data_IF_214754272182
#
_entry.id   IF_214754272182
#
_cell.length_a   1.000
_cell.length_b   1.000
_cell.length_c   1.000
_cell.angle_alpha   90.00
_cell.angle_beta   90.00
_cell.angle_gamma   90.00
#
_symmetry.space_group_name_H-M   'P 1'
#
loop_
_entity.id
_entity.type
_entity.pdbx_description
1 polymer ?
#
# COMPACT_ATOMS: atom_id res chain seq x y z
N UNK A 1 -4.35 -0.24 -5.97
CA UNK A 1 -5.03 1.19 -6.02
C UNK A 1 -5.17 1.96 -5.03
N UNK A 2 -5.32 3.41 -4.99
CA UNK A 2 -5.19 4.34 -3.91
C UNK A 2 -5.91 5.43 -4.24
N UNK A 3 -6.38 5.82 -2.87
CA UNK A 3 -7.68 6.82 -2.70
C UNK A 3 -6.89 7.96 -2.29
N UNK A 4 -7.42 8.83 -2.94
CA UNK A 4 -6.81 10.55 -2.50
C UNK A 4 -8.25 11.68 -3.52
N UNK A 5 -8.53 12.72 -3.02
CA UNK A 5 -9.41 13.45 -3.58
C UNK A 5 -8.43 14.26 -4.46
N UNK A 6 -8.41 13.62 -5.69
CA UNK A 6 -7.60 14.47 -6.69
C UNK A 6 -8.26 15.47 -7.64
N UNK A 7 -9.31 15.71 -7.64
CA UNK A 7 -10.28 16.96 -7.48
C UNK A 7 -10.71 18.13 -7.05
N UNK A 8 -9.61 18.39 -5.97
CA UNK A 8 -9.98 18.73 -4.57
C UNK A 8 -11.76 19.88 -4.70
N UNK A 9 -12.47 18.51 -4.71
CA UNK A 9 -14.11 18.50 -4.32
C UNK A 9 -14.54 18.03 -3.05
N UNK A 10 -13.35 17.69 -2.14
CA UNK A 10 -13.57 17.01 -0.45
C UNK A 10 -13.93 15.31 -1.16
N UNK A 11 -14.40 15.11 -2.24
CA UNK A 11 -14.85 13.54 -1.67
C UNK A 11 -13.49 12.58 -2.25
N UNK A 12 -13.33 11.94 -1.75
CA UNK A 12 -12.42 10.62 -1.84
C UNK A 12 -12.33 10.19 -3.43
N UNK A 13 -11.84 9.93 -4.23
CA UNK A 13 -11.25 9.45 -5.63
C UNK A 13 -10.87 8.06 -5.13
N UNK A 14 -10.77 7.30 -6.37
CA UNK A 14 -10.45 5.83 -7.21
C UNK A 14 -9.22 6.50 -7.89
N UNK A 15 -7.97 5.53 -7.50
CA UNK A 15 -7.29 5.38 -8.49
C UNK A 15 -6.70 4.04 -8.49
N UNK A 16 -6.09 3.17 -9.85
CA UNK A 16 -6.20 1.97 -10.23
C UNK A 16 -5.20 1.89 -11.48
N UNK A 17 -4.32 1.05 -10.95
CA UNK A 17 -3.35 0.09 -12.00
C UNK A 17 -3.70 -1.00 -12.70
N UNK A 18 -4.68 -0.52 -14.36
CA UNK A 18 -5.00 -1.74 -14.94
C UNK A 18 -3.64 -2.11 -15.62
N UNK A 19 -3.45 -3.50 -15.02
CA UNK A 19 -2.00 -4.00 -15.41
C UNK A 19 -2.06 -4.28 -17.31
N UNK A 20 -3.66 -5.02 -17.30
CA UNK A 20 -3.41 -5.77 -19.13
C UNK A 20 -3.81 -4.81 -20.10
N UNK A 21 -3.99 -3.29 -19.78
CA UNK A 21 -4.37 -2.34 -20.20
C UNK A 21 -3.17 -1.22 -20.42
N UNK A 22 -2.14 -1.37 -19.83
CA UNK A 22 -1.36 -0.35 -19.87
C UNK A 22 -1.96 1.11 -19.13
N UNK A 23 -2.65 1.56 -18.68
CA UNK A 23 -2.93 2.92 -17.96
C UNK A 23 -3.26 2.50 -16.77
N UNK A 24 -3.07 3.88 -15.84
CA UNK A 24 -3.79 3.96 -14.54
C UNK A 24 -4.92 4.86 -14.97
N UNK A 25 -6.25 4.37 -14.25
CA UNK A 25 -7.77 4.85 -14.19
C UNK A 25 -7.86 5.40 -12.78
N UNK A 26 -8.89 6.49 -13.50
CA UNK A 26 -8.88 7.47 -12.18
C UNK A 26 -10.31 7.56 -12.17
N UNK A 27 -10.90 7.06 -11.03
CA UNK A 27 -12.77 7.05 -10.66
C UNK A 27 -12.75 8.33 -9.92
N UNK A 28 -13.92 9.39 -10.73
CA UNK A 28 -14.07 10.80 -9.49
C UNK A 28 -15.28 10.18 -9.08
N UNK A 29 -15.59 10.29 -7.48
CA UNK A 29 -16.46 10.07 -6.59
C UNK A 29 -17.74 11.42 -7.21
N UNK A 30 -19.16 11.23 -6.83
CA UNK A 30 -19.58 12.26 -6.76
C UNK A 30 -20.14 12.70 -5.63
N UNK A 31 -19.62 12.20 -4.42
CA UNK A 31 -19.71 12.51 -3.19
C UNK A 31 -20.82 12.01 -2.88
N UNK A 32 -21.46 10.52 -2.99
CA UNK A 32 -22.71 9.55 -2.94
C UNK A 32 -22.04 8.29 -2.97
N UNK A 33 -21.02 7.53 -2.70
CA UNK A 33 -20.65 6.71 -3.13
C UNK A 33 -20.27 6.05 -4.16
N UNK A 34 -21.14 7.00 -5.78
CA UNK A 34 -20.84 6.67 -7.13
C UNK A 34 -19.89 7.29 -7.27
N UNK A 35 -19.39 7.07 -8.72
CA UNK A 35 -18.33 6.78 -9.42
C UNK A 35 -18.67 7.44 -10.83
N UNK A 36 -17.97 8.58 -11.14
CA UNK A 36 -17.78 8.78 -12.58
C UNK A 36 -17.42 7.72 -13.36
N UNK A 37 -17.66 7.42 -14.69
CA UNK A 37 -16.81 7.18 -15.75
C UNK A 37 -15.33 6.95 -15.54
N UNK A 38 -14.87 6.16 -15.27
CA UNK A 38 -13.19 5.25 -15.61
C UNK A 38 -12.54 6.64 -16.58
N UNK A 39 -11.63 7.25 -16.31
CA UNK A 39 -10.30 8.41 -17.14
C UNK A 39 -9.46 7.47 -16.99
N UNK A 40 -9.08 7.10 -18.27
CA UNK A 40 -7.81 6.09 -18.58
C UNK A 40 -6.61 6.99 -19.38
N UNK A 41 -5.41 6.80 -18.34
CA UNK A 41 -4.14 7.52 -18.54
C UNK A 41 -3.54 6.53 -19.43
N UNK A 42 -2.82 6.39 -20.33
CA UNK A 42 -1.54 5.53 -20.76
C UNK A 42 -0.57 5.76 -20.10
N UNK A 43 0.59 4.19 -19.20
CA UNK A 43 1.48 4.10 -19.36
C UNK A 43 2.41 3.49 -19.75
N UNK A 44 2.18 4.12 -21.02
CA UNK A 44 3.13 3.41 -22.53
C UNK A 44 3.02 1.76 -22.61
N UNK A 45 3.28 1.19 -23.73
CA UNK A 45 2.89 -0.01 -24.51
C UNK A 45 4.07 -0.79 -23.50
N UNK A 46 3.82 -2.17 -23.22
CA UNK A 46 3.97 -3.19 -22.50
C UNK A 46 4.58 -2.83 -20.75
N UNK A 47 3.96 -1.52 -20.50
CA UNK A 47 4.22 -1.01 -19.10
C UNK A 47 4.14 -1.87 -18.26
N UNK A 48 2.53 -2.55 -17.96
CA UNK A 48 1.83 -3.36 -17.19
C UNK A 48 2.15 -2.94 -15.68
N UNK A 49 1.32 -2.00 -15.54
CA UNK A 49 0.99 -1.02 -14.17
C UNK A 49 0.69 -2.08 -13.21
N UNK A 50 1.66 -1.76 -11.79
CA UNK A 50 1.01 -2.83 -11.05
C UNK A 50 0.87 -2.33 -9.61
N UNK A 51 1.57 -1.26 -9.42
CA UNK A 51 1.04 -0.32 -8.28
C UNK A 51 0.99 1.11 -7.99
N UNK A 52 -0.08 1.70 -7.48
CA UNK A 52 -0.06 3.57 -7.78
C UNK A 52 -0.20 4.01 -6.16
N UNK A 53 0.60 4.72 -6.28
CA UNK A 53 0.36 5.92 -5.00
C UNK A 53 0.05 7.43 -5.49
N UNK A 54 -0.77 8.33 -4.02
CA UNK A 54 -1.06 9.22 -4.65
C UNK A 54 -0.43 10.19 -3.60
N UNK A 55 -0.36 11.77 -4.20
CA UNK A 55 1.27 12.88 -3.35
C UNK A 55 0.72 13.90 -4.36
N UNK A 56 0.74 15.33 -3.63
CA UNK A 56 1.71 16.02 -4.29
C UNK A 56 3.24 16.00 -4.07
N UNK A 57 3.49 15.65 -5.61
CA UNK A 57 5.40 15.75 -5.78
C UNK A 57 5.86 17.14 -5.86
N UNK A 58 5.13 18.17 -6.30
CA UNK A 58 6.13 19.50 -7.16
C UNK A 58 5.42 20.44 -6.10
N UNK A 59 4.54 20.08 -5.02
CA UNK A 59 4.31 21.16 -3.86
C UNK A 59 3.36 22.17 -4.49
N UNK A 60 2.29 21.73 -5.69
CA UNK A 60 1.13 22.83 -5.73
C UNK A 60 -0.15 22.78 -5.38
N UNK A 61 -0.41 22.02 -4.34
CA UNK A 61 -1.42 21.98 -3.84
C UNK A 61 -2.27 20.80 -3.79
N UNK A 62 -1.98 19.86 -5.44
CA UNK A 62 -2.57 18.91 -5.90
C UNK A 62 -2.26 17.55 -5.75
N UNK A 63 -2.88 16.69 -5.58
CA UNK A 63 -2.49 15.23 -5.46
C UNK A 63 -2.56 14.64 -7.07
N UNK A 64 -0.88 14.25 -7.32
CA UNK A 64 -0.49 13.79 -8.46
C UNK A 64 -0.41 12.16 -8.16
N UNK A 65 0.20 11.72 -9.08
CA UNK A 65 -0.37 9.78 -9.71
C UNK A 65 1.44 9.58 -9.67
N UNK A 66 1.62 8.19 -8.62
CA UNK A 66 2.58 7.60 -8.77
C UNK A 66 2.61 6.57 -9.10
N UNK A 67 3.22 5.72 -9.91
CA UNK A 67 2.90 4.67 -10.83
C UNK A 67 3.91 3.33 -10.87
N UNK A 68 3.80 1.91 -10.73
CA UNK A 68 5.27 1.08 -10.97
C UNK A 68 4.43 0.00 -12.15
N UNK A 69 5.90 0.74 -13.03
CA UNK A 69 5.36 -0.03 -14.56
C UNK A 69 6.17 -1.40 -14.66
N UNK A 70 5.46 -2.02 -14.03
CA UNK A 70 6.51 -3.77 -13.77
C UNK A 70 6.70 -3.71 -15.19
N UNK A 71 6.36 -4.15 -16.49
CA UNK A 71 6.82 -4.69 -17.47
C UNK A 71 8.07 -4.10 -18.13
N UNK A 72 8.05 -2.77 -17.87
CA UNK A 72 8.97 -1.47 -18.52
C UNK A 72 10.13 -1.24 -17.20
N UNK A 73 9.83 -1.25 -16.12
CA UNK A 73 11.34 -1.61 -15.36
C UNK A 73 11.33 -0.03 -14.69
N UNK A 74 10.34 0.47 -15.01
CA UNK A 74 10.29 2.43 -14.51
C UNK A 74 9.35 2.52 -13.72
N UNK A 75 9.28 3.87 -12.87
CA UNK A 75 8.29 4.44 -12.36
C UNK A 75 7.66 5.66 -12.73
N UNK A 76 6.78 5.77 -13.16
CA UNK A 76 5.67 6.74 -14.01
C UNK A 76 5.45 7.64 -12.87
N UNK A 77 5.39 9.53 -13.17
CA UNK A 77 5.00 9.97 -12.48
C UNK A 77 3.93 10.90 -13.59
N UNK A 78 2.77 10.82 -13.05
CA UNK A 78 1.87 11.85 -14.03
C UNK A 78 1.06 12.76 -12.89
N UNK A 79 1.32 13.83 -13.28
CA UNK A 79 1.20 15.52 -12.95
C UNK A 79 -0.15 15.66 -12.78
N UNK A 80 -0.87 16.51 -11.82
CA UNK A 80 -1.85 17.01 -11.76
C UNK A 80 -2.19 18.17 -12.66
N UNK A 81 -2.68 18.45 -13.29
CA UNK A 81 -2.81 19.76 -13.63
C UNK A 81 -4.15 20.70 -13.85
N UNK A 82 -4.98 19.79 -13.05
CA UNK A 82 -6.19 20.31 -11.87
C UNK A 82 -7.25 19.56 -12.17
N UNK A 83 -8.38 19.79 -11.77
CA UNK A 83 -9.73 18.89 -11.83
C UNK A 83 -9.83 17.45 -12.02
N UNK A 84 -8.78 16.68 -11.46
CA UNK A 84 -8.49 15.38 -11.72
C UNK A 84 -7.59 15.20 -13.37
N UNK A 85 -7.22 15.49 -13.76
CA UNK A 85 -6.66 16.12 -15.24
C UNK A 85 -5.40 15.69 -14.67
N UNK A 86 -4.68 14.58 -15.34
CA UNK A 86 -3.32 14.28 -15.13
C UNK A 86 -2.63 14.64 -16.86
N UNK A 87 -1.07 14.93 -16.67
CA UNK A 87 -0.88 15.36 -17.71
C UNK A 87 -0.05 14.03 -17.91
N UNK A 88 0.81 14.07 -19.43
CA UNK A 88 1.58 12.51 -19.90
C UNK A 88 2.37 12.14 -18.82
N UNK A 89 2.39 10.97 -18.32
CA UNK A 89 3.67 10.55 -17.28
C UNK A 89 5.13 10.78 -17.80
N UNK A 90 5.83 11.42 -17.02
CA UNK A 90 7.19 11.27 -16.90
C UNK A 90 7.78 10.10 -16.23
N UNK A 91 8.81 9.47 -16.75
CA UNK A 91 9.18 8.20 -16.18
C UNK A 91 10.66 8.12 -15.79
N UNK A 92 10.57 7.47 -14.51
CA UNK A 92 12.24 6.69 -13.89
C UNK A 92 12.46 5.81 -13.95
N UNK A 93 13.55 5.88 -14.10
CA UNK A 93 14.62 4.19 -13.92
C UNK A 93 14.15 3.53 -12.84
N UNK A 94 13.51 2.24 -13.15
CA UNK A 94 13.99 1.51 -11.53
C UNK A 94 14.13 0.23 -11.85
N UNK A 95 14.73 -0.41 -10.56
CA UNK A 95 15.13 -2.14 -10.90
C UNK A 95 13.97 -2.79 -11.95
N UNK A 96 14.46 -4.10 -12.18
CA UNK A 96 13.94 -5.05 -12.71
C UNK A 96 12.25 -5.34 -12.24
N UNK A 97 11.47 -4.97 -12.64
CA UNK A 97 9.67 -5.92 -12.49
C UNK A 97 9.34 -5.09 -11.13
N UNK A 98 9.25 -3.64 -10.99
CA UNK A 98 8.97 -2.80 -9.94
C UNK A 98 7.56 -3.53 -9.91
N UNK A 99 7.44 -3.31 -8.17
CA UNK A 99 5.80 -4.23 -7.76
C UNK A 99 5.14 -3.50 -6.71
N UNK A 100 5.99 -2.68 -6.26
CA UNK A 100 5.17 -1.77 -5.22
C UNK A 100 5.94 -0.10 -5.20
N UNK A 101 5.09 0.74 -4.87
CA UNK A 101 5.52 2.08 -4.65
C UNK A 101 4.62 2.45 -3.13
N UNK A 102 5.57 3.32 -2.57
CA UNK A 102 5.22 4.06 -1.71
C UNK A 102 5.82 5.59 -1.65
N UNK A 103 5.69 6.84 -1.36
CA UNK A 103 5.73 8.07 -0.78
C UNK A 103 5.66 8.45 0.25
N UNK A 104 7.15 9.31 0.34
CA UNK A 104 7.04 9.66 2.29
C UNK A 104 8.34 10.44 1.65
N UNK A 105 8.15 11.59 2.84
CA UNK A 105 9.57 12.41 2.45
C UNK A 105 10.61 11.80 3.35
N UNK A 106 11.44 11.24 3.00
CA UNK A 106 12.46 9.98 3.35
C UNK A 106 13.64 10.84 3.22
N UNK A 107 14.43 11.84 2.79
CA UNK A 107 15.28 12.69 2.84
C UNK A 107 15.42 13.64 4.17
N UNK A 108 13.76 14.25 4.61
CA UNK A 108 13.78 15.17 5.63
C UNK A 108 13.61 16.73 5.07
N UNK A 109 13.81 16.94 3.53
CA UNK A 109 13.39 18.08 2.95
C UNK A 109 12.53 18.58 3.10
N UNK A 110 11.28 18.11 2.98
CA UNK A 110 9.89 18.61 3.03
C UNK A 110 9.34 18.38 1.92
N UNK A 111 9.56 17.47 0.86
CA UNK A 111 9.42 16.78 -0.73
C UNK A 111 9.21 15.71 -0.14
N UNK A 112 8.31 14.81 -0.82
CA UNK A 112 7.63 13.64 -0.71
C UNK A 112 8.71 12.75 -2.00
N UNK A 113 9.60 11.93 -1.87
CA UNK A 113 10.46 10.73 -2.35
C UNK A 113 9.40 10.07 -2.64
N UNK A 114 10.14 8.87 -3.33
CA UNK A 114 9.37 7.85 -3.93
C UNK A 114 10.24 6.45 -3.59
N UNK A 115 9.80 5.41 -2.78
CA UNK A 115 10.35 4.51 -2.46
C UNK A 115 9.67 2.60 -3.31
N UNK A 116 10.58 2.13 -3.99
CA UNK A 116 10.11 1.39 -5.07
C UNK A 116 10.82 -0.58 -4.32
N UNK A 117 10.22 -0.84 -4.51
CA UNK A 117 9.81 -2.49 -4.30
C UNK A 117 10.20 -2.97 -5.69
N UNK A 118 12.13 -3.40 -5.70
CA UNK A 118 11.92 -3.98 -7.36
C UNK A 118 12.20 -5.34 -7.30
N UNK A 119 11.12 -6.24 -7.36
CA UNK A 119 10.63 -7.58 -7.08
C UNK A 119 11.65 -8.17 -8.05
N UNK A 120 12.13 -8.08 -9.28
CA UNK A 120 12.60 -8.59 -10.19
C UNK A 120 14.50 -8.58 -9.37
N UNK A 121 14.79 -7.26 -9.28
CA UNK A 121 16.19 -6.73 -9.08
C UNK A 121 16.21 -7.10 -7.43
N UNK A 122 15.53 -7.80 -6.57
CA UNK A 122 15.75 -8.23 -5.21
C UNK A 122 16.63 -6.89 -4.35
N UNK A 123 16.04 -5.93 -4.58
CA UNK A 123 16.38 -4.46 -4.25
C UNK A 123 15.01 -4.04 -4.06
N UNK A 124 14.79 -2.78 -2.70
CA UNK A 124 14.70 -1.06 -2.71
C UNK A 124 15.06 -0.31 -3.49
N UNK A 125 14.61 0.43 -4.08
CA UNK A 125 14.85 1.84 -5.15
C UNK A 125 14.66 2.94 -4.08
N UNK A 126 15.06 4.21 -4.42
CA UNK A 126 14.70 5.75 -3.28
C UNK A 126 15.31 6.37 -4.53
N UNK A 127 14.10 7.20 -4.80
CA UNK A 127 13.66 8.21 -5.77
C UNK A 127 14.02 9.74 -5.06
N UNK A 128 15.07 10.22 -4.71
CA UNK A 128 15.09 11.82 -3.96
C UNK A 128 14.06 12.27 -4.77
N UNK A 129 13.48 12.75 -4.17
CA UNK A 129 12.48 14.68 -4.87
C UNK A 129 13.42 15.48 -5.24
N UNK A 130 13.65 16.29 -5.87
CA UNK A 130 13.95 17.99 -6.35
C UNK A 130 13.19 19.08 -6.01
N UNK A 131 12.25 18.66 -5.25
CA UNK A 131 10.81 19.58 -5.23
C UNK A 131 9.60 20.37 -6.46
N UNK A 132 10.31 19.75 -7.04
CA UNK A 132 9.78 20.13 -8.10
C UNK A 132 8.83 19.38 -9.35
N UNK A 133 8.52 17.92 -8.64
CA UNK A 133 8.04 16.76 -9.37
C UNK A 133 9.07 16.02 -10.27
N UNK A 134 10.45 16.39 -10.02
CA UNK A 134 11.60 16.07 -10.62
C UNK A 134 12.25 15.27 -9.62
N UNK A 135 12.82 13.77 -9.86
CA UNK A 135 13.72 13.17 -9.13
C UNK A 135 15.37 12.78 -9.58
N UNK A 136 16.05 12.84 -8.81
CA UNK A 136 17.56 11.88 -9.12
C UNK A 136 17.19 10.75 -9.79
N UNK A 137 18.56 9.63 -9.76
CA UNK A 137 18.37 8.70 -9.97
C UNK A 137 18.75 8.14 -8.97
N UNK A 138 17.55 6.89 -8.90
CA UNK A 138 17.54 6.06 -7.56
C UNK A 138 18.79 5.75 -7.31
N UNK A 139 18.48 5.65 -5.64
CA UNK A 139 20.00 4.63 -4.64
C UNK A 139 19.21 3.36 -4.58
N UNK A 140 19.62 2.42 -4.40
CA UNK A 140 19.23 0.93 -4.39
C UNK A 140 20.00 -0.08 -3.20
N UNK A 141 19.14 -0.61 -2.47
CA UNK A 141 19.46 -0.75 -1.25
C UNK A 141 19.23 -2.42 -1.29
N UNK A 142 19.96 -3.63 -1.47
CA UNK A 142 19.36 -4.98 -1.37
C UNK A 142 18.68 -5.27 -0.52
N UNK A 143 17.65 -6.39 -0.74
CA UNK A 143 17.03 -7.21 0.36
C UNK A 143 17.09 -8.59 0.43
N UNK A 144 18.49 -8.81 0.19
CA UNK A 144 18.77 -10.78 0.28
C UNK A 144 18.79 -11.00 -1.09
N UNK A 145 19.84 -11.77 -1.48
CA UNK A 145 19.48 -12.72 -2.87
C UNK A 145 18.08 -13.39 -2.73
N UNK A 146 17.27 -13.50 -4.15
CA UNK A 146 16.12 -14.36 -4.36
C UNK A 146 15.30 -13.89 -3.17
N UNK A 147 15.28 -12.42 -2.69
CA UNK A 147 13.82 -11.97 -1.67
C UNK A 147 12.74 -11.67 -2.58
N UNK A 148 13.38 -11.29 -3.74
CA UNK A 148 12.03 -10.33 -4.01
C UNK A 148 10.86 -9.86 -3.69
N UNK A 149 11.09 -8.24 -3.29
CA UNK A 149 10.17 -7.45 -2.16
C UNK A 149 9.01 -6.78 -3.09
N UNK A 150 7.95 -7.86 -2.23
CA UNK A 150 6.59 -7.48 -2.83
C UNK A 150 5.75 -6.08 -2.80
N UNK A 151 6.45 -5.39 -1.37
CA UNK A 151 5.26 -4.59 -0.93
C UNK A 151 6.49 -3.86 -0.07
N UNK A 152 6.64 -2.41 0.10
CA UNK A 152 6.96 -1.54 0.84
C UNK A 152 6.07 -0.45 1.22
N UNK A 153 6.70 -0.05 2.89
CA UNK A 153 5.80 0.22 3.58
C UNK A 153 6.68 1.63 4.34
N UNK A 154 6.77 2.59 5.13
CA UNK A 154 7.49 3.52 5.93
C UNK A 154 6.98 4.05 6.83
N UNK A 155 7.44 3.80 8.23
CA UNK A 155 7.74 4.48 9.19
C UNK A 155 9.10 4.38 9.88
N UNK A 156 8.81 5.52 10.99
CA UNK A 156 10.10 5.68 12.19
C UNK A 156 9.49 4.57 13.24
N UNK A 157 10.47 3.31 13.07
CA UNK A 157 10.49 2.43 13.60
C UNK A 157 11.59 2.01 14.58
N UNK A 158 13.03 2.74 14.43
CA UNK A 158 13.40 3.03 15.58
C UNK A 158 13.60 3.95 16.62
N UNK A 159 12.56 5.21 16.70
CA UNK A 159 12.26 6.11 17.69
C UNK A 159 13.05 7.36 17.40
N UNK A 160 13.91 7.74 16.31
CA UNK A 160 14.92 8.42 15.81
C UNK A 160 14.34 9.90 15.27
N UNK A 161 13.00 9.70 14.48
CA UNK A 161 12.78 10.75 14.36
C UNK A 161 12.92 10.71 12.38
N UNK A 162 13.57 9.50 12.09
CA UNK A 162 13.65 9.39 10.53
C UNK A 162 13.02 8.20 10.00
N UNK A 163 11.96 8.27 9.26
CA UNK A 163 11.52 7.22 8.36
C UNK A 163 11.90 6.15 7.77
N UNK A 164 12.27 5.20 8.38
CA UNK A 164 12.73 3.62 7.83
C UNK A 164 12.30 3.29 6.84
N UNK A 165 12.24 2.46 6.23
CA UNK A 165 11.75 1.57 4.80
C UNK A 165 11.64 -0.12 5.64
N UNK A 166 10.14 -0.63 5.06
CA UNK A 166 9.91 -1.69 5.77
C UNK A 166 9.44 -2.81 4.24
N UNK A 167 10.30 -3.70 4.51
CA UNK A 167 10.04 -4.55 3.17
C UNK A 167 9.20 -5.70 3.47
N UNK A 168 8.64 -6.40 2.66
CA UNK A 168 8.13 -7.61 2.40
C UNK A 168 8.73 -8.41 1.25
N UNK A 169 9.73 -9.28 1.92
CA UNK A 169 10.46 -10.23 0.88
C UNK A 169 9.45 -11.56 0.78
N UNK A 170 8.96 -11.54 -0.35
CA UNK A 170 7.98 -12.58 -0.94
C UNK A 170 9.08 -14.11 -0.66
N UNK A 171 9.86 -14.66 -1.24
CA UNK A 171 10.45 -15.18 -1.22
C UNK A 171 11.49 -15.36 0.08
N UNK A 172 12.06 -14.65 0.68
CA UNK A 172 12.89 -14.32 1.71
C UNK A 172 11.96 -15.11 2.83
N UNK A 173 10.43 -14.97 3.01
CA UNK A 173 9.62 -15.49 3.81
C UNK A 173 10.23 -14.47 5.49
N UNK A 174 10.15 -13.11 5.10
CA UNK A 174 10.76 -12.16 6.31
C UNK A 174 10.03 -10.93 5.61
N UNK A 175 10.02 -9.98 6.80
CA UNK A 175 9.59 -8.57 6.92
C UNK A 175 11.22 -7.81 6.98
N UNK A 176 11.59 -7.30 6.04
CA UNK A 176 13.44 -6.81 6.21
C UNK A 176 13.07 -4.70 6.65
N UNK A 177 13.64 -4.38 7.36
CA UNK A 177 13.65 -3.19 7.83
C UNK A 177 15.00 -2.82 7.38
N UNK A 178 15.14 -1.14 6.95
CA UNK A 178 16.48 -0.69 6.80
C UNK A 178 16.13 0.98 7.29
N UNK A 179 17.08 1.00 8.35
CA UNK A 179 17.09 2.46 9.06
C UNK A 179 17.64 3.53 8.44
N UNK A 180 16.79 4.42 8.39
CA UNK A 180 17.27 5.92 7.84
C UNK A 180 18.46 6.20 8.48
N UNK A 181 19.68 6.32 8.03
CA UNK A 181 20.73 6.90 8.68
C UNK A 181 20.72 8.74 8.68
N UNK A 182 19.61 9.14 7.40
CA UNK A 182 19.51 10.24 7.20
C UNK A 182 19.39 10.63 5.71
N UNK A 183 19.16 11.80 5.41
CA UNK A 183 19.23 12.19 4.10
C UNK A 183 18.98 11.11 3.14
N UNK A 184 17.54 10.35 3.39
CA UNK A 184 17.43 9.20 2.44
C UNK A 184 18.44 8.24 1.97
N UNK A 185 19.29 8.70 3.19
CA UNK A 185 20.31 7.15 3.28
C UNK A 185 20.60 5.99 4.10
N UNK A 186 20.06 4.59 3.71
CA UNK A 186 19.69 3.83 4.44
C UNK A 186 20.89 2.72 4.72
N UNK A 187 20.80 2.20 6.26
CA UNK A 187 21.63 0.99 6.87
C UNK A 187 21.36 -0.68 6.09
N UNK A 188 22.26 -1.18 6.16
CA UNK A 188 22.04 -2.35 5.60
C UNK A 188 20.70 -3.39 6.08
N UNK A 189 19.52 -3.93 5.34
CA UNK A 189 18.55 -4.24 5.90
C UNK A 189 18.85 -5.63 7.22
N UNK A 190 17.87 -5.24 8.28
CA UNK A 190 18.05 -6.39 9.24
C UNK A 190 16.16 -7.15 8.82
N UNK A 191 16.18 -7.99 8.99
CA UNK A 191 15.31 -9.27 8.58
C UNK A 191 14.93 -9.48 9.86
N UNK A 192 13.39 -10.13 9.67
CA UNK A 192 12.04 -11.06 11.11
C UNK A 192 11.37 -12.09 9.90
N UNK A 193 11.39 -13.26 10.76
CA UNK A 193 10.90 -14.11 9.83
C UNK A 193 9.49 -13.90 10.18
N UNK A 194 8.75 -14.39 9.01
CA UNK A 194 7.25 -14.22 8.83
C UNK A 194 6.87 -15.63 8.94
N UNK A 195 7.60 -16.51 9.14
CA UNK A 195 7.33 -18.00 9.13
C UNK A 195 7.94 -18.76 7.89
N UNK A 196 8.40 -20.01 7.83
CA UNK A 196 8.75 -20.72 6.16
C UNK A 196 7.40 -20.97 5.76
N UNK A 197 7.20 -20.58 4.05
CA UNK A 197 6.80 -20.54 3.51
C UNK A 197 5.69 -19.62 3.24
N UNK A 198 5.54 -18.55 4.34
CA UNK A 198 4.94 -17.17 4.26
C UNK A 198 4.39 -16.57 3.16
N UNK A 199 5.30 -16.54 2.29
CA UNK A 199 5.61 -15.53 0.98
C UNK A 199 4.57 -14.40 1.09
N UNK A 200 5.18 -13.60 1.81
CA UNK A 200 4.50 -12.17 2.97
C UNK A 200 4.34 -11.21 1.17
N UNK A 201 2.99 -10.83 1.07
CA UNK A 201 2.86 -10.34 -0.50
C UNK A 201 2.37 -8.49 -0.08
N UNK A 202 1.75 -8.37 0.96
CA UNK A 202 2.21 -7.27 1.83
C UNK A 202 2.18 -6.68 3.07
N UNK A 203 2.82 -5.39 3.03
CA UNK A 203 3.64 -5.07 4.63
C UNK A 203 2.97 -3.15 4.90
N UNK A 204 2.40 -2.89 5.91
CA UNK A 204 2.43 -1.79 6.67
C UNK A 204 2.64 -2.03 7.90
N UNK A 205 2.72 -0.63 8.66
CA UNK A 205 3.73 0.08 9.66
C UNK A 205 2.77 0.87 10.39
N UNK A 206 1.98 0.49 11.55
CA UNK A 206 1.05 1.63 12.32
C UNK A 206 1.33 1.13 14.03
N UNK A 207 0.98 1.90 14.95
CA UNK A 207 0.89 1.71 16.46
C UNK A 207 -0.03 0.84 16.62
N UNK A 208 -0.47 -0.32 16.62
CA UNK A 208 -1.59 -1.60 17.25
C UNK A 208 -1.91 -0.94 18.44
N UNK A 209 -1.32 -1.09 19.60
CA UNK A 209 -1.24 -0.87 20.61
C UNK A 209 -1.51 -0.27 21.29
N UNK A 210 -1.39 0.93 20.77
CA UNK A 210 -1.41 2.18 20.98
C UNK A 210 -0.12 2.52 22.49
N UNK A 211 1.10 1.76 21.93
CA UNK A 211 2.13 2.25 23.36
C UNK A 211 3.43 3.47 22.73
N UNK A 212 2.70 4.21 21.40
CA UNK A 212 3.51 4.99 20.95
C UNK A 212 4.30 4.61 19.79
N UNK A 213 4.68 3.27 19.35
CA UNK A 213 5.48 2.48 18.24
C UNK A 213 4.92 1.98 17.80
N UNK A 214 5.56 2.46 15.95
CA UNK A 214 4.89 1.59 15.01
C UNK A 214 5.59 0.07 15.19
N UNK A 215 4.40 -0.48 15.12
CA UNK A 215 4.50 -2.33 14.67
C UNK A 215 4.32 -2.55 13.12
N UNK A 216 4.85 -3.70 13.06
CA UNK A 216 4.76 -4.49 11.83
C UNK A 216 3.47 -4.91 11.51
N UNK A 217 2.46 -4.73 10.67
CA UNK A 217 1.54 -6.00 10.25
C UNK A 217 1.79 -6.46 8.82
N UNK A 218 1.53 -7.45 7.99
CA UNK A 218 2.61 -8.33 7.18
C UNK A 218 0.82 -9.29 6.90
N UNK A 219 0.83 -9.29 5.34
CA UNK A 219 -0.54 -10.13 5.16
C UNK A 219 1.17 -11.58 4.52
N UNK A 220 0.37 -12.95 4.63
CA UNK A 220 1.15 -14.11 4.14
C UNK A 220 0.45 -15.01 3.42
N UNK A 221 0.87 -14.63 2.21
CA UNK A 221 -0.18 -15.07 0.86
C UNK A 221 -0.29 -16.96 1.21
N UNK A 222 1.17 -17.40 1.14
CA UNK A 222 1.81 -19.09 1.33
C UNK A 222 0.99 -19.42 2.92
N UNK A 223 0.75 -18.58 3.98
CA UNK A 223 0.49 -19.44 5.60
C UNK A 223 -1.37 -18.89 5.76
N UNK A 224 -1.95 -18.33 4.46
CA UNK A 224 -2.87 -17.51 4.86
C UNK A 224 -3.67 -16.89 5.65
N UNK A 225 -2.22 -16.10 6.29
CA UNK A 225 -2.60 -15.14 7.61
C UNK A 225 -2.56 -13.91 7.34
N UNK A 226 -2.82 -13.30 8.52
CA UNK A 226 -1.98 -11.64 8.69
C UNK A 226 -1.03 -11.65 10.19
N UNK A 227 0.30 -11.52 9.95
CA UNK A 227 1.16 -11.22 10.97
C UNK A 227 1.12 -10.43 11.79
N UNK A 228 1.24 -10.09 12.87
CA UNK A 228 1.62 -8.88 14.00
C UNK A 228 2.86 -9.42 14.06
N UNK A 229 3.85 -8.08 14.23
CA UNK A 229 4.60 -8.03 14.86
C UNK A 229 5.25 -6.69 15.99
N UNK A 230 5.07 -6.56 17.55
CA UNK A 230 5.02 -5.80 17.93
C UNK A 230 6.37 -5.16 18.07
N UNK A 231 6.25 -4.10 17.84
CA UNK A 231 7.85 -2.91 18.21
C UNK A 231 7.95 -2.97 19.86
N UNK A 232 8.74 -3.28 20.67
CA UNK A 232 9.01 -3.39 21.96
C UNK A 232 10.11 -2.39 22.20
N UNK A 233 10.69 -1.81 20.96
CA UNK A 233 11.95 -0.81 21.05
C UNK A 233 12.75 -0.46 20.19
N UNK A 234 13.81 0.32 19.73
CA UNK A 234 15.06 0.23 19.39
C UNK A 234 15.35 -1.06 18.42
N UNK A 235 14.60 -1.03 17.30
CA UNK A 235 14.17 -1.94 16.13
C UNK A 235 14.03 -3.31 16.90
N UNK A 236 13.85 -3.53 17.81
CA UNK A 236 13.28 -4.82 18.52
C UNK A 236 11.96 -5.13 18.65
N UNK A 237 11.23 -6.14 17.44
CA UNK A 237 10.00 -6.66 17.57
C UNK A 237 9.82 -7.82 18.30
N UNK A 238 8.67 -8.32 18.85
CA UNK A 238 8.20 -9.23 19.03
C UNK A 238 8.27 -11.08 17.89
N UNK A 239 8.16 -12.06 17.94
CA UNK A 239 8.01 -12.97 16.91
C UNK A 239 6.13 -13.13 16.64
N UNK A 240 5.99 -12.98 15.23
CA UNK A 240 4.74 -12.98 14.79
C UNK A 240 3.75 -13.40 15.50
N UNK A 241 2.88 -12.68 15.66
CA UNK A 241 1.31 -13.50 16.05
C UNK A 241 0.41 -13.60 14.69
N UNK A 242 0.17 -14.75 14.85
CA UNK A 242 -0.65 -15.09 13.69
C UNK A 242 -2.25 -15.19 13.52
N UNK A 243 -2.92 -14.16 12.50
CA UNK A 243 -4.38 -14.31 12.36
C UNK A 243 -4.86 -14.48 11.45
N UNK A 244 -5.24 -15.82 11.18
CA UNK A 244 -6.00 -16.54 10.02
C UNK A 244 -6.94 -16.07 9.34
N UNK A 245 -6.65 -16.13 8.04
CA UNK A 245 -7.63 -15.23 6.94
C UNK A 245 -8.58 -16.18 6.25
N UNK A 246 -8.34 -17.32 7.07
CA UNK A 246 -9.25 -18.95 6.20
C UNK A 246 -8.17 -19.54 5.24
N UNK A 247 -8.84 -20.91 4.96
CA UNK A 247 -8.04 -21.63 4.59
C UNK A 247 -8.22 -21.21 3.14
N UNK A 248 -6.94 -21.42 1.78
CA UNK A 248 -6.92 -21.02 0.80
C UNK A 248 -7.46 -19.30 0.15
N UNK A 249 -7.21 -18.73 1.07
CA UNK A 249 -7.45 -17.18 1.07
C UNK A 249 -6.81 -16.16 0.20
N UNK A 250 -5.44 -16.49 0.28
CA UNK A 250 -4.27 -15.71 -0.29
C UNK A 250 -4.54 -14.07 0.09
N UNK A 251 -4.06 -14.09 0.74
CA UNK A 251 -4.34 -12.59 1.45
C UNK A 251 -3.16 -12.01 0.64
N UNK A 252 -3.88 -10.77 -0.02
CA UNK A 252 -3.02 -9.94 -0.73
C UNK A 252 -2.38 -8.70 -0.54
N UNK A 253 -3.23 -8.04 0.72
CA UNK A 253 -3.62 -6.51 0.79
C UNK A 253 -3.90 -6.06 1.81
N UNK A 254 -3.69 -5.08 2.80
CA UNK A 254 -4.83 -4.81 3.62
C UNK A 254 -5.23 -2.92 3.98
N UNK A 255 -6.01 -2.65 4.73
CA UNK A 255 -6.15 -1.52 4.81
C UNK A 255 -6.29 -1.41 6.09
N UNK A 256 -5.81 -0.13 6.74
CA UNK A 256 -5.76 0.11 8.20
C UNK A 256 -6.30 1.00 8.66
N UNK A 257 -7.11 1.15 9.63
CA UNK A 257 -8.18 2.29 10.04
C UNK A 257 -9.20 1.81 11.28
N UNK A 258 -9.80 2.68 11.78
CA UNK A 258 -11.38 2.63 12.46
C UNK A 258 -12.12 2.39 11.72
N UNK A 259 -12.46 1.24 11.64
CA UNK A 259 -13.52 0.45 10.49
C UNK A 259 -14.49 0.81 11.16
N UNK A 260 -14.92 0.58 12.69
CA UNK A 260 -15.99 0.63 13.20
C UNK A 260 -16.42 1.92 14.33
N UNK A 261 -15.20 2.78 14.30
CA UNK A 261 -15.12 4.09 15.44
C UNK A 261 -15.13 3.98 16.36
N UNK A 262 -14.37 2.56 17.25
CA UNK A 262 -13.97 2.96 18.44
C UNK A 262 -12.87 3.35 19.19
N UNK A 263 -12.35 3.71 18.23
CA UNK A 263 -10.66 4.35 18.14
C UNK A 263 -9.47 3.47 18.41
N UNK A 264 -9.63 2.13 17.90
CA UNK A 264 -8.80 0.97 17.22
C UNK A 264 -8.09 0.66 15.85
N UNK A 265 -7.54 0.23 16.07
CA UNK A 265 -7.11 0.10 14.47
C UNK A 265 -7.63 -1.30 14.14
N UNK A 266 -8.44 -1.23 13.18
CA UNK A 266 -9.16 -2.22 12.82
C UNK A 266 -8.32 -2.94 11.22
N UNK A 267 -8.09 -3.90 10.89
CA UNK A 267 -7.80 -4.38 9.54
C UNK A 267 -9.02 -4.81 8.71
N UNK A 268 -9.08 -4.59 7.06
CA UNK A 268 -9.48 -5.02 6.15
C UNK A 268 -8.85 -5.78 5.70
N UNK A 269 -8.59 -6.87 4.82
CA UNK A 269 -7.80 -7.91 4.09
C UNK A 269 -8.41 -8.69 3.39
N UNK A 270 -7.68 -8.16 1.75
CA UNK A 270 -8.24 -8.71 0.57
C UNK A 270 -7.64 -10.19 0.75
N UNK A 271 -8.55 -11.11 0.05
CA UNK A 271 -8.60 -12.41 0.07
C UNK A 271 -8.28 -13.06 -1.70
N UNK A 272 -7.09 -13.00 -2.29
CA UNK A 272 -7.19 -12.82 -3.94
C UNK A 272 -7.72 -14.21 -4.18
N UNK A 273 -7.38 -15.10 -3.43
CA UNK A 273 -7.78 -16.64 -3.78
C UNK A 273 -8.95 -17.25 -3.67
N UNK A 274 -9.36 -16.68 -2.25
CA UNK A 274 -10.92 -16.97 -2.15
C UNK A 274 -12.17 -16.43 -2.55
N UNK A 275 -11.42 -15.07 -3.36
CA UNK A 275 -12.62 -14.17 -4.02
C UNK A 275 -13.44 -13.41 -2.83
N UNK A 276 -12.98 -12.84 -1.59
CA UNK A 276 -13.46 -12.43 -0.57
C UNK A 276 -12.34 -11.52 0.21
N UNK A 277 -12.71 -10.17 0.91
CA UNK A 277 -11.94 -9.82 1.95
C UNK A 277 -12.42 -10.21 3.45
N UNK A 278 -11.57 -10.12 4.56
CA UNK A 278 -11.56 -10.32 5.99
C UNK A 278 -11.47 -8.78 6.51
N UNK A 279 -12.59 -8.85 7.70
CA UNK A 279 -12.04 -7.49 8.56
C UNK A 279 -12.25 -8.68 9.79
N UNK A 280 -10.99 -7.83 10.32
CA UNK A 280 -10.77 -8.11 11.85
C UNK A 280 -10.33 -6.66 12.62
N UNK A 281 -11.16 -6.79 13.32
CA UNK A 281 -11.29 -5.62 14.48
C UNK A 281 -10.64 -5.66 15.95
N UNK A 282 -10.00 -4.36 16.13
CA UNK A 282 -8.73 -4.57 17.10
C UNK A 282 -9.30 -4.48 18.04
N UNK A 283 -8.15 -5.27 19.25
CA UNK A 283 -8.58 -5.02 20.60
C UNK A 283 -8.42 -3.83 21.30
N UNK A 284 -7.00 -2.91 20.74
CA UNK A 284 -6.48 -1.86 20.92
C UNK A 284 -5.15 -2.45 22.16
N UNK A 285 -4.95 -3.79 21.86
CA UNK A 285 -3.62 -4.63 22.71
C UNK A 285 -2.73 -4.81 21.40
N UNK A 286 -2.80 -4.27 20.33
CA UNK A 286 -1.93 -5.32 19.34
C UNK A 286 -2.55 -6.54 18.90
N UNK A 287 -3.64 -7.18 19.79
CA UNK A 287 -4.43 -8.33 18.81
C UNK A 287 -6.15 -7.87 18.47
N UNK A 288 -6.60 -8.84 17.42
CA UNK A 288 -7.54 -8.63 16.50
C UNK A 288 -8.51 -9.85 16.97
N UNK A 289 -10.30 -9.55 17.10
CA UNK A 289 -11.14 -10.45 17.38
C UNK A 289 -10.68 -11.89 16.22
N UNK A 290 -11.76 -13.23 16.21
CA UNK A 290 -12.23 -13.19 14.94
C UNK A 290 -12.56 -12.73 14.12
N UNK A 291 -12.01 -12.61 12.43
CA UNK A 291 -12.55 -12.01 11.70
C UNK A 291 -14.07 -12.39 10.92
N UNK A 292 -14.66 -11.42 10.52
CA UNK A 292 -15.91 -11.40 9.85
C UNK A 292 -15.39 -11.13 8.17
N UNK A 293 -15.30 -12.10 7.35
CA UNK A 293 -15.28 -12.29 5.68
C UNK A 293 -16.80 -12.32 5.51
N UNK A 294 -16.40 -10.99 4.13
CA UNK A 294 -17.69 -10.88 3.14
C UNK A 294 -17.21 -11.43 1.59
N UNK A 295 -18.00 -12.62 1.07
CA UNK A 295 -17.78 -12.82 -0.13
C UNK A 295 -18.31 -11.98 -1.36
N UNK A 296 -17.43 -11.21 -2.18
CA UNK A 296 -17.59 -11.13 -3.27
C UNK A 296 -17.78 -11.90 -4.62
N UNK A 297 -17.34 -12.94 -4.63
CA UNK A 297 -17.43 -13.77 -5.71
C UNK A 297 -16.93 -13.75 -6.97
N UNK A 298 -15.75 -12.92 -7.03
CA UNK A 298 -14.38 -12.49 -7.80
C UNK A 298 -13.66 -12.21 -6.70
N UNK A 299 -12.31 -12.53 -7.57
CA UNK A 299 -10.88 -12.25 -6.93
C UNK A 299 -10.77 -11.15 -6.66
N UNK A 300 -10.15 -10.68 -5.61
CA UNK A 300 -10.60 -9.19 -4.82
C UNK A 300 -8.78 -9.37 -4.71
N UNK A 301 -8.25 -8.45 -5.73
CA UNK A 301 -6.54 -8.24 -5.95
C UNK A 301 -5.76 -7.21 -5.26
N UNK A 302 -6.72 -6.20 -4.72
CA UNK A 302 -6.54 -5.12 -3.67
C UNK A 302 -8.17 -4.65 -3.14
N UNK A 303 -7.39 -3.46 -1.70
CA UNK A 303 -8.44 -3.21 -1.22
C UNK A 303 -7.91 -2.15 -0.93
N UNK A 304 -8.92 -0.92 -0.50
CA UNK A 304 -8.69 0.40 0.35
C UNK A 304 -10.43 0.72 1.06
N UNK A 305 -9.76 1.51 1.85
CA UNK A 305 -10.83 1.82 2.95
C UNK A 305 -10.83 3.32 2.83
N UNK A 306 -12.25 4.27 2.87
CA UNK A 306 -12.46 5.85 2.77
C UNK A 306 -13.50 5.79 3.34
N UNK A 307 -14.04 6.69 4.01
CA UNK A 307 -15.69 7.55 3.50
C UNK A 307 -16.19 8.02 2.28
N UNK A 308 -16.72 7.28 1.10
CA UNK A 308 -16.68 7.44 -0.30
C UNK A 308 -18.33 8.33 -0.41
N UNK A 309 -19.03 8.07 1.32
CA UNK A 309 -20.13 8.83 0.58
C UNK A 309 -20.62 9.98 1.73
N UNK A 310 -19.50 10.29 2.03
CA UNK A 310 -20.09 11.38 3.51
C UNK A 310 -20.45 11.08 4.19
N UNK A 311 -21.08 10.11 4.88
CA UNK A 311 -21.80 9.94 6.35
C UNK A 311 -20.98 9.77 7.48
N UNK A 312 -19.80 9.69 7.16
CA UNK A 312 -18.80 9.58 7.86
C UNK A 312 -17.64 8.53 8.67
N UNK A 313 -18.90 7.13 7.82
CA UNK A 313 -18.25 5.69 7.83
C UNK A 313 -17.33 5.57 6.93
N UNK A 314 -16.40 4.88 7.19
CA UNK A 314 -15.08 4.10 6.80
C UNK A 314 -16.05 3.02 5.78
N UNK A 315 -16.04 2.96 4.60
CA UNK A 315 -15.87 2.19 3.64
C UNK A 315 -15.32 1.14 2.93
N UNK A 316 -15.49 0.26 2.06
CA UNK A 316 -14.63 -0.76 1.83
C UNK A 316 -14.58 -0.57 0.60
N UNK A 317 -13.49 -0.24 -0.39
CA UNK A 317 -13.05 -0.76 -1.84
C UNK A 317 -12.35 -1.93 -2.23
N UNK A 318 -12.76 -2.22 -2.93
CA UNK A 318 -12.37 -3.52 -3.38
C UNK A 318 -11.85 -3.21 -5.34
N UNK A 319 -10.83 -4.43 -5.33
CA UNK A 319 -10.67 -4.14 -7.18
C UNK A 319 -10.68 -5.53 -7.28
N UNK A 320 -11.84 -5.86 -8.77
CA UNK A 320 -11.72 -7.49 -8.81
C UNK A 320 -11.18 -7.65 -10.45
N UNK A 321 -10.13 -8.59 -10.11
CA UNK A 321 -9.27 -8.75 -11.05
C UNK A 321 -9.73 -9.52 -12.55
N UNK A 322 -10.94 -10.37 -12.03
CA UNK A 322 -11.74 -10.63 -13.47
C UNK A 322 -12.71 -9.47 -14.15
N UNK A 323 -13.49 -8.82 -13.37
CA UNK A 323 -14.29 -7.76 -13.79
C UNK A 323 -13.50 -6.62 -14.48
N UNK A 324 -12.34 -6.43 -14.57
CA UNK A 324 -11.93 -5.14 -14.65
C UNK A 324 -12.45 -3.68 -13.86
N UNK A 325 -12.76 -3.80 -12.76
CA UNK A 325 -14.24 -3.23 -12.19
C UNK A 325 -13.50 -2.90 -10.54
N UNK A 326 -14.18 -1.54 -10.05
CA UNK A 326 -13.75 -1.64 -8.34
C UNK A 326 -15.56 -2.51 -8.15
N UNK A 327 -15.39 -2.58 -6.85
CA UNK A 327 -16.66 -3.06 -5.97
C UNK A 327 -16.63 -1.41 -4.36
N UNK A 328 -17.58 -1.21 -3.89
CA UNK A 328 -17.56 -0.27 -2.96
C UNK A 328 -18.57 -0.78 -1.90
N UNK A 329 -18.71 -1.59 -0.88
CA UNK A 329 -19.04 -2.24 0.14
C UNK A 329 -19.33 -0.91 1.38
N UNK A 330 -20.67 -0.31 1.21
CA UNK A 330 -21.18 0.97 2.04
C UNK A 330 -20.97 0.63 3.69
N UNK A 331 -20.18 1.29 4.29
CA UNK A 331 -20.72 1.00 5.90
C UNK A 331 -22.05 1.39 6.26
N UNK A 332 -23.11 0.59 6.43
CA UNK A 332 -24.60 1.13 6.49
C UNK A 332 -24.84 1.10 7.85
N UNK A 333 -24.48 0.63 9.11
CA UNK A 333 -24.86 0.73 10.44
C UNK A 333 -23.20 0.30 11.03
N UNK A 334 -24.01 1.13 12.44
CA UNK A 334 -23.42 1.07 14.00
C UNK A 334 -23.40 -0.62 14.31
N UNK A 335 -23.95 -1.77 13.40
CA UNK A 335 -24.28 -3.03 13.76
C UNK A 335 -24.52 -3.92 12.61
N UNK A 336 -23.16 -4.57 11.62
CA UNK A 336 -23.48 -5.76 10.90
C UNK A 336 -23.99 -5.39 9.65
N UNK A 337 -22.87 -5.06 8.42
CA UNK A 337 -23.00 -4.94 6.78
C UNK A 337 -23.87 -6.09 6.49
N UNK A 338 -25.06 -5.73 5.57
CA UNK A 338 -25.79 -6.85 4.55
C UNK A 338 -25.47 -5.83 3.49
#
# INVERSE_FOLDING_TARGET
>A
MAAADVNADGSVDIIVANNGANSVGVFINTGTGTFSIQMAYTTGAGSNPNSVAAADVNGDGKVDIIVSNNGASNVGVLINTGNGIFAAQVTYTAGSWPNCVAVVDVSGDGNVDIIVANYGANNVGVLINTGNGTFIAQVTYTTGGSSNPASVAAADVNEDGKIDIIVANYWGNTVGVLLNTGSGIFAAQVTYSTGGSSAPSFVAATDVNADGKADIIVTNSGLNNVGVLLNVGGITFTSQVAYSTGCTSGPNSMAITDLNKDGKVDLAVSNNAAGSFSVFLGTGSGTFLTPTTYLVGSSVSYLTAADVNGDGKIDIIVTLSNGNSIAVFLNSCNSYIR
#
